data_IF_907263707438
#
_entry.id   IF_907263707438
#
_cell.length_a   1.000
_cell.length_b   1.000
_cell.length_c   1.000
_cell.angle_alpha   90.00
_cell.angle_beta   90.00
_cell.angle_gamma   90.00
#
_symmetry.space_group_name_H-M   'P 1'
#
loop_
_entity.id
_entity.type
_entity.pdbx_description
1 polymer ?
#
# COMPACT_ATOMS: atom_id res chain seq x y z
N UNK A 1 -0.23 22.80 25.63
CA UNK A 1 0.09 23.50 24.47
C UNK A 1 0.18 23.05 22.91
N UNK A 2 0.15 22.28 22.02
CA UNK A 2 0.65 21.72 20.65
C UNK A 2 0.88 22.99 19.92
N UNK A 3 2.03 23.15 19.51
CA UNK A 3 2.55 24.04 18.60
C UNK A 3 1.36 23.57 17.25
N UNK A 4 0.44 25.22 16.64
CA UNK A 4 -0.03 24.61 15.39
C UNK A 4 1.61 24.57 14.10
N UNK A 5 1.74 23.18 13.67
CA UNK A 5 2.65 23.04 12.54
C UNK A 5 3.56 22.19 13.28
N UNK A 6 3.73 21.34 14.30
CA UNK A 6 3.87 20.21 14.84
C UNK A 6 3.30 18.75 13.72
N UNK A 7 4.03 18.31 12.62
CA UNK A 7 2.80 17.86 12.01
C UNK A 7 3.80 15.93 12.40
N UNK A 8 2.89 15.40 12.88
CA UNK A 8 2.97 13.73 13.15
C UNK A 8 3.36 13.39 12.35
N UNK A 9 4.51 12.40 13.00
CA UNK A 9 4.47 11.66 11.85
C UNK A 9 4.22 10.50 11.21
N UNK A 10 4.02 9.82 10.05
CA UNK A 10 3.31 9.51 9.48
C UNK A 10 3.63 8.02 9.90
N UNK A 11 2.56 7.01 10.68
CA UNK A 11 3.08 5.83 11.06
C UNK A 11 2.76 4.59 10.30
N UNK A 12 4.12 4.56 9.95
CA UNK A 12 4.83 3.33 8.77
C UNK A 12 4.72 1.97 9.58
N UNK A 13 3.82 1.12 8.30
CA UNK A 13 4.69 -0.20 8.81
C UNK A 13 6.37 -0.65 8.83
N UNK A 14 6.92 -1.11 9.89
CA UNK A 14 8.19 -1.43 9.81
C UNK A 14 8.84 -2.94 8.34
N UNK A 15 8.10 -3.47 8.31
CA UNK A 15 7.61 -4.76 7.34
C UNK A 15 6.46 -4.71 6.47
N UNK A 16 6.55 -5.34 4.99
CA UNK A 16 5.30 -6.13 4.71
C UNK A 16 4.24 -7.29 5.56
N UNK A 17 3.14 -6.69 5.99
CA UNK A 17 2.78 -7.53 7.21
C UNK A 17 2.34 -9.17 6.16
N UNK A 18 1.96 -10.01 6.89
CA UNK A 18 1.38 -11.46 6.45
C UNK A 18 0.66 -11.60 5.27
N UNK A 19 -0.15 -11.34 4.80
CA UNK A 19 -1.16 -11.43 3.39
C UNK A 19 -0.68 -10.06 2.90
N UNK A 20 0.05 -9.22 3.01
CA UNK A 20 0.48 -8.03 2.26
C UNK A 20 0.70 -8.73 0.28
N UNK A 21 -0.46 -7.60 -0.19
CA UNK A 21 -0.64 -8.50 -1.20
C UNK A 21 0.96 -7.83 -2.34
N UNK A 22 1.68 -7.40 -2.00
CA UNK A 22 2.94 -6.54 -2.50
C UNK A 22 3.82 -7.83 -2.24
N UNK A 23 3.85 -8.92 -1.50
CA UNK A 23 5.09 -9.80 -1.22
C UNK A 23 4.60 -11.12 -2.09
N UNK A 24 5.74 -11.58 -3.16
CA UNK A 24 5.19 -12.27 -3.79
C UNK A 24 4.99 -13.82 -3.65
N UNK A 25 5.75 -13.79 -2.29
CA UNK A 25 5.36 -15.28 -1.46
C UNK A 25 3.84 -15.46 -1.04
N UNK A 26 2.98 -14.34 -1.12
CA UNK A 26 1.12 -14.53 -1.73
C UNK A 26 0.76 -14.42 -2.81
N UNK A 27 1.39 -14.68 -3.76
CA UNK A 27 0.89 -14.70 -4.91
C UNK A 27 0.20 -15.70 -5.63
N UNK A 28 0.32 -17.13 -4.87
CA UNK A 28 -0.86 -18.12 -4.38
C UNK A 28 -1.90 -18.36 -3.62
N UNK A 29 -1.85 -17.08 -2.23
CA UNK A 29 -2.69 -16.82 -1.24
C UNK A 29 -4.07 -16.15 -1.80
N UNK A 30 -5.05 -16.50 -0.61
CA UNK A 30 -5.97 -15.60 -0.77
C UNK A 30 -5.68 -14.34 -1.51
N UNK A 31 -6.93 -14.10 -2.25
CA UNK A 31 -7.00 -12.80 -3.38
C UNK A 31 -8.03 -11.74 -2.51
N UNK A 32 -7.70 -10.58 -2.91
CA UNK A 32 -7.80 -9.29 -2.58
C UNK A 32 -9.11 -9.15 -3.27
N UNK A 33 -10.47 -9.13 -3.06
CA UNK A 33 -11.60 -8.92 -3.62
C UNK A 33 -11.45 -7.34 -4.13
N UNK A 34 -11.49 -6.30 -3.22
CA UNK A 34 -11.49 -5.03 -3.22
C UNK A 34 -10.05 -4.39 -3.97
N UNK A 35 -9.15 -5.26 -3.82
CA UNK A 35 -7.65 -4.85 -4.16
C UNK A 35 -7.58 -3.76 -5.93
N UNK A 36 -8.17 -4.10 -6.75
CA UNK A 36 -8.07 -3.38 -7.85
C UNK A 36 -8.49 -1.45 -7.26
N UNK A 37 -9.41 -1.66 -6.69
CA UNK A 37 -10.51 0.06 -6.35
C UNK A 37 -9.55 0.37 -5.86
N UNK A 38 -8.73 -0.23 -4.39
CA UNK A 38 -8.01 0.00 -2.93
C UNK A 38 -6.50 0.87 -3.90
N UNK A 39 -5.38 -0.30 -4.76
CA UNK A 39 -4.31 -0.50 -5.54
C UNK A 39 -4.66 1.15 -6.10
N UNK A 40 -5.55 0.96 -7.36
CA UNK A 40 -5.54 2.16 -8.37
C UNK A 40 -5.49 3.42 -7.66
N UNK A 41 -6.21 3.27 -6.44
CA UNK A 41 -6.40 5.29 -5.98
C UNK A 41 -5.42 5.46 -5.94
N UNK A 42 -4.32 4.38 -5.47
CA UNK A 42 -2.89 5.25 -4.62
C UNK A 42 -1.70 4.67 -5.73
N UNK A 43 -1.98 4.30 -6.74
CA UNK A 43 -0.48 4.37 -7.82
C UNK A 43 -0.91 5.21 -9.00
N UNK A 44 0.46 5.82 -9.10
CA UNK A 44 0.43 7.14 -9.75
C UNK A 44 0.09 6.92 -11.29
N UNK A 45 -0.75 7.29 -12.21
CA UNK A 45 -0.95 7.28 -13.27
C UNK A 45 -1.98 5.86 -13.50
N UNK A 46 -2.64 5.40 -12.38
CA UNK A 46 -3.74 4.80 -12.76
C UNK A 46 -5.07 5.76 -12.75
N UNK A 47 -6.31 4.96 -13.34
CA UNK A 47 -7.82 5.24 -13.30
C UNK A 47 -7.98 5.40 -11.88
N UNK A 48 -8.37 6.63 -11.28
CA UNK A 48 -8.80 6.62 -9.46
C UNK A 48 -7.41 7.12 -8.87
N UNK A 49 -6.31 7.33 -9.35
CA UNK A 49 -5.60 8.14 -8.56
C UNK A 49 -5.83 9.43 -7.92
N UNK A 50 -5.65 9.38 -6.72
CA UNK A 50 -5.85 10.30 -5.76
C UNK A 50 -7.59 10.60 -5.30
N UNK A 51 -8.21 9.84 -6.11
CA UNK A 51 -9.81 9.70 -5.35
C UNK A 51 -10.04 8.96 -4.13
N UNK A 52 -11.26 9.70 -3.53
CA UNK A 52 -11.42 9.36 -2.65
C UNK A 52 -11.89 7.91 -1.93
N UNK A 53 -11.65 6.68 -1.88
CA UNK A 53 -11.81 5.35 -1.83
C UNK A 53 -12.49 5.19 -0.62
N UNK A 54 -13.56 4.39 -0.76
CA UNK A 54 -15.16 3.96 -0.09
C UNK A 54 -15.60 5.66 0.63
N UNK A 55 -15.44 7.02 0.22
CA UNK A 55 -16.13 8.16 0.78
C UNK A 55 -14.91 8.82 1.77
N UNK A 56 -13.99 8.33 2.33
CA UNK A 56 -12.63 9.01 3.11
C UNK A 56 -11.67 9.77 2.40
N UNK A 57 -12.51 11.33 2.69
CA UNK A 57 -11.40 11.95 1.98
C UNK A 57 -9.93 12.12 2.60
N UNK A 58 -9.55 11.43 3.15
CA UNK A 58 -8.03 11.50 3.77
C UNK A 58 -7.55 10.19 2.85
N UNK A 59 -8.26 9.51 2.00
CA UNK A 59 -7.99 8.27 1.12
C UNK A 59 -7.78 8.90 -0.28
N UNK A 60 -8.41 10.69 -0.45
CA UNK A 60 -8.32 11.28 -1.38
C UNK A 60 -6.72 12.08 -1.59
N UNK A 61 -5.62 11.48 -1.58
CA UNK A 61 -4.15 12.05 -1.26
C UNK A 61 -3.34 10.59 -1.29
N UNK A 62 -4.12 9.28 -2.32
CA UNK A 62 -3.09 8.80 -2.46
C UNK A 62 -2.22 7.60 -1.37
N UNK A 63 -2.30 8.02 -0.53
CA UNK A 63 -1.48 7.68 1.11
C UNK A 63 -1.83 6.30 1.62
N UNK A 64 -3.61 5.86 1.47
CA UNK A 64 -4.13 4.66 1.95
C UNK A 64 -4.39 3.63 1.18
N UNK A 65 -2.86 3.06 0.63
CA UNK A 65 -2.78 1.84 0.67
C UNK A 65 -2.26 1.89 1.95
N UNK A 66 -3.16 1.98 3.23
CA UNK A 66 -2.98 1.80 4.75
C UNK A 66 -3.29 0.76 4.49
N UNK A 67 -1.98 -0.24 5.64
CA UNK A 67 -2.07 -1.65 5.75
C UNK A 67 -3.25 -2.10 6.12
N UNK A 68 -4.11 -3.23 4.58
CA UNK A 68 -5.43 -3.61 4.96
C UNK A 68 -5.72 -4.50 6.06
N UNK A 69 -4.84 -4.28 7.21
CA UNK A 69 -4.95 -5.52 8.35
C UNK A 69 -5.21 -4.04 9.44
N UNK A 70 -5.20 -2.73 8.77
CA UNK A 70 -5.73 -1.98 10.66
C UNK A 70 -6.52 -0.88 9.95
N UNK A 71 -7.34 -0.71 11.31
CA UNK A 71 -8.54 0.03 10.89
C UNK A 71 -8.56 1.69 10.57
N UNK A 72 -9.47 1.98 10.24
CA UNK A 72 -9.43 3.74 9.65
C UNK A 72 -9.38 4.33 10.49
N UNK A 73 -9.29 4.15 11.75
CA UNK A 73 -8.82 5.22 12.76
C UNK A 73 -7.60 5.03 13.38
N UNK A 74 -7.42 4.09 12.67
CA UNK A 74 -4.70 3.87 13.14
C UNK A 74 -4.54 3.56 11.86
N UNK A 75 -4.60 4.49 11.00
CA UNK A 75 -4.12 4.36 9.70
C UNK A 75 -2.16 3.80 9.41
N UNK A 76 -2.22 3.06 9.27
CA UNK A 76 0.00 2.90 8.96
C UNK A 76 -0.04 2.82 7.42
N UNK A 77 0.94 3.58 7.17
CA UNK A 77 1.11 3.40 5.47
C UNK A 77 2.30 2.10 5.37
N UNK A 78 1.54 1.14 4.52
CA UNK A 78 2.00 0.01 4.13
C UNK A 78 3.71 0.02 3.62
N UNK A 79 4.55 -0.79 3.98
CA UNK A 79 5.27 -0.71 4.16
C UNK A 79 6.36 -1.38 2.71
N UNK A 80 5.27 -2.31 1.72
CA UNK A 80 5.54 -2.85 0.54
C UNK A 80 5.31 -1.65 -0.35
N UNK A 81 3.70 -0.85 -0.29
CA UNK A 81 3.96 0.18 -1.40
C UNK A 81 4.60 1.20 -1.52
N UNK A 82 5.02 1.76 -0.42
CA UNK A 82 6.06 2.33 -0.31
C UNK A 82 7.43 2.42 -0.88
N UNK A 83 7.74 0.72 -0.78
CA UNK A 83 9.38 0.29 -1.06
C UNK A 83 9.02 0.10 -2.45
N UNK A 84 8.37 -0.14 -2.99
CA UNK A 84 7.85 -0.37 -4.61
C UNK A 84 7.37 0.81 -5.45
N UNK A 85 6.60 1.50 -5.12
CA UNK A 85 5.62 2.63 -5.63
C UNK A 85 6.22 3.98 -5.33
N UNK A 86 6.78 4.36 -4.03
CA UNK A 86 6.95 5.12 -3.38
C UNK A 86 7.95 6.34 -3.99
N UNK A 87 8.61 5.75 -5.05
CA UNK A 87 9.86 7.09 -5.24
C UNK A 87 8.86 7.81 -6.60
N UNK A 88 7.62 6.89 -7.04
CA UNK A 88 6.90 7.71 -7.97
C UNK A 88 5.72 8.66 -7.84
N UNK A 89 5.66 8.02 -5.85
CA UNK A 89 4.34 8.67 -5.54
C UNK A 89 4.59 10.04 -5.18
N UNK A 90 3.91 10.82 -5.35
CA UNK A 90 4.17 12.51 -5.22
C UNK A 90 4.19 13.10 -3.63
N UNK A 91 3.41 11.96 -2.73
CA UNK A 91 2.72 12.80 -2.08
C UNK A 91 3.86 12.05 -0.79
N UNK A 92 4.51 10.54 -1.04
CA UNK A 92 5.75 9.73 -0.37
C UNK A 92 7.25 11.00 -0.49
N UNK A 93 7.82 11.58 -2.00
CA UNK A 93 8.05 12.14 -2.23
C UNK A 93 8.23 13.43 -1.34
N UNK A 94 7.43 14.20 -1.29
CA UNK A 94 6.63 14.75 -0.60
C UNK A 94 7.12 14.95 1.34
N UNK A 95 6.68 13.83 1.74
CA UNK A 95 6.85 13.11 2.94
C UNK A 95 8.53 12.92 3.39
N UNK A 96 8.96 12.48 2.41
CA UNK A 96 10.33 12.15 2.61
C UNK A 96 11.16 13.74 2.46
N UNK A 97 10.90 14.62 1.69
CA UNK A 97 11.37 16.06 1.51
C UNK A 97 10.93 16.56 3.00
N UNK A 98 9.70 16.08 3.63
CA UNK A 98 9.50 17.10 5.01
C UNK A 98 10.06 16.14 6.24
N UNK A 99 10.87 15.10 6.08
CA UNK A 99 11.50 14.15 7.03
C UNK A 99 10.50 13.59 7.96
N UNK A 100 9.25 13.09 7.26
CA UNK A 100 7.81 12.06 7.92
C UNK A 100 8.25 10.69 7.18
N UNK A 101 9.30 10.58 6.40
CA UNK A 101 9.37 8.90 5.75
C UNK A 101 10.54 9.24 5.60
N UNK A 102 11.54 8.05 6.24
CA UNK A 102 12.73 7.58 6.02
C UNK A 102 13.08 7.64 4.63
N UNK A 103 14.11 8.69 3.87
CA UNK A 103 14.71 7.80 2.54
C UNK A 103 14.75 6.32 2.45
N UNK A 104 15.11 5.19 3.97
CA UNK A 104 15.59 3.90 3.38
C UNK A 104 14.25 3.19 3.44
N UNK A 105 13.17 3.92 3.51
CA UNK A 105 11.61 3.39 3.58
C UNK A 105 11.40 2.75 1.67
N UNK A 106 12.10 3.42 1.11
CA UNK A 106 12.16 3.45 -0.54
C UNK A 106 12.95 2.36 -1.19
N UNK A 107 13.14 1.53 -0.52
CA UNK A 107 14.10 0.30 -0.57
C UNK A 107 13.47 -0.86 0.09
N UNK A 108 12.86 -1.91 -0.08
CA UNK A 108 12.93 -3.37 0.22
C UNK A 108 14.10 -3.58 1.42
N UNK A 109 13.74 -4.13 2.75
CA UNK A 109 15.21 -4.18 4.01
C UNK A 109 15.41 -5.27 3.91
N UNK A 110 16.81 -5.79 4.22
CA UNK A 110 17.54 -6.75 3.94
C UNK A 110 16.61 -8.19 4.14
N UNK A 111 16.03 -8.11 5.00
CA UNK A 111 15.34 -9.43 5.40
C UNK A 111 13.77 -9.32 5.02
N UNK A 112 13.41 -9.03 3.66
CA UNK A 112 12.32 -8.94 3.90
C UNK A 112 11.98 -9.85 3.00
N UNK A 113 10.59 -10.69 2.87
CA UNK A 113 9.63 -10.85 2.00
C UNK A 113 10.30 -10.53 0.20
N UNK A 114 10.23 -11.37 -0.53
CA UNK A 114 10.40 -10.79 -2.06
C UNK A 114 8.86 -10.10 -2.28
N UNK A 115 9.36 -8.90 -2.60
CA UNK A 115 8.11 -7.99 -3.28
C UNK A 115 7.99 -8.40 -4.87
N UNK A 116 7.12 -7.75 -5.71
CA UNK A 116 6.37 -7.45 -6.40
C UNK A 116 7.75 -5.88 -7.18
N UNK A 117 7.61 -5.93 -8.68
CA UNK A 117 8.66 -5.24 -9.20
C UNK A 117 7.65 -4.11 -9.43
N UNK A 118 6.39 -4.26 -9.45
CA UNK A 118 5.27 -3.20 -10.13
C UNK A 118 3.77 -3.51 -9.66
N UNK A 119 2.84 -2.45 -9.58
CA UNK A 119 1.49 -2.89 -9.39
C UNK A 119 1.17 -3.74 -10.44
N UNK A 120 1.14 -3.79 -11.82
CA UNK A 120 0.53 -4.79 -13.06
C UNK A 120 0.85 -6.16 -12.43
N UNK A 121 2.18 -6.33 -12.23
CA UNK A 121 2.41 -7.64 -11.69
C UNK A 121 1.99 -8.33 -10.74
N UNK A 122 1.85 -7.59 -10.02
CA UNK A 122 1.00 -7.56 -8.38
C UNK A 122 -0.27 -8.22 -8.62
N UNK A 123 -0.62 -7.25 -8.97
CA UNK A 123 -2.32 -7.19 -9.65
C UNK A 123 -2.20 -8.89 -11.00
N UNK A 124 -1.91 -8.81 -11.65
CA UNK A 124 -1.58 -10.16 -12.56
C UNK A 124 -1.65 -11.39 -11.32
N UNK A 125 -1.14 -11.40 -10.41
CA UNK A 125 -0.47 -12.40 -9.22
C UNK A 125 -1.65 -12.71 -8.26
N UNK A 126 -2.04 -11.37 -7.34
CA UNK A 126 -3.24 -11.78 -6.60
C UNK A 126 -3.99 -10.93 -6.67
N UNK A 127 -4.54 -10.06 -7.60
CA UNK A 127 -5.99 -9.47 -7.96
C UNK A 127 -6.89 -10.71 -8.23
N UNK A 128 -8.39 -9.94 -8.12
CA UNK A 128 -9.56 -10.86 -8.03
C UNK A 128 -9.21 -11.59 -9.38
N UNK A 129 -9.04 -11.05 -10.60
CA UNK A 129 -8.92 -11.56 -11.89
C UNK A 129 -8.05 -12.53 -12.21
N UNK A 130 -6.67 -12.70 -11.37
CA UNK A 130 -6.14 -13.75 -11.21
C UNK A 130 -5.73 -15.15 -11.72
N UNK A 131 -5.07 -15.54 -12.51
CA UNK A 131 -5.74 -17.91 -12.26
C UNK A 131 -6.00 -18.32 -10.75
N UNK A 132 -6.68 -19.01 -10.45
CA UNK A 132 -7.28 -19.84 -9.15
C UNK A 132 -6.41 -20.87 -9.30
N UNK A 133 -5.32 -20.73 -8.11
CA UNK A 133 -4.95 -21.99 -7.31
C UNK A 133 -6.01 -23.09 -7.40
N UNK A 134 -5.84 -24.43 -6.84
CA UNK A 134 -6.78 -24.96 -6.57
C UNK A 134 -6.85 -25.14 -5.03
N UNK A 135 -8.27 -24.57 -4.46
CA UNK A 135 -8.55 -24.32 -3.19
C UNK A 135 -7.99 -23.36 -2.42
N UNK A 136 -8.17 -22.23 -3.38
CA UNK A 136 -7.66 -20.72 -2.65
C UNK A 136 -9.06 -20.25 -2.57
N UNK A 137 -9.47 -19.52 -1.62
CA UNK A 137 -10.52 -18.97 -1.51
C UNK A 137 -9.85 -17.11 -1.23
N UNK A 138 -11.49 -16.72 -1.93
CA UNK A 138 -11.30 -14.80 -2.01
C UNK A 138 -11.57 -14.45 -0.85
N UNK A 139 -10.91 -13.35 -0.53
CA UNK A 139 -11.51 -12.41 0.23
C UNK A 139 -12.09 -11.58 0.66
N UNK A 140 -13.56 -11.77 1.38
CA UNK A 140 -14.60 -10.56 0.90
C UNK A 140 -14.00 -9.95 2.49
N UNK A 141 -14.61 -8.33 2.34
CA UNK A 141 -14.60 -7.30 3.00
C UNK A 141 -15.13 -7.86 4.48
#
# INVERSE_FOLDING_TARGET
>A
MSRVGEVDRLQMCARPCGPCPWRRDNADRKRYGNLPEYAAGTIPGEPGFGEPVDGDPQAALGTRFACHHVSSGNPHVCAGHVAVVGREHPLVRFGVILGLIDPAALKPGEDWPPLFDSYQEMMTAVGPDAPLPPGTELVQR
#
